data_IF_196818627048
#
_entry.id   IF_196818627048
#
_cell.length_a   1.000
_cell.length_b   1.000
_cell.length_c   1.000
_cell.angle_alpha   90.00
_cell.angle_beta   90.00
_cell.angle_gamma   90.00
#
_symmetry.space_group_name_H-M   'P 1'
#
loop_
_entity.id
_entity.type
_entity.pdbx_description
1 polymer ?
#
# COMPACT_ATOMS: atom_id res chain seq x y z
N UNK A 1 42.53 23.84 -12.85
CA UNK A 1 42.20 22.56 -13.20
C UNK A 1 41.26 22.00 -12.09
N UNK A 2 39.97 22.64 -12.60
CA UNK A 2 38.64 22.46 -11.44
C UNK A 2 37.91 20.97 -12.04
N UNK A 3 37.86 20.20 -10.82
CA UNK A 3 37.00 19.01 -10.92
C UNK A 3 35.68 19.55 -10.09
N UNK A 4 35.32 18.84 -11.36
CA UNK A 4 33.62 18.78 -11.08
C UNK A 4 33.36 17.81 -9.72
N UNK A 5 32.26 18.42 -9.20
CA UNK A 5 31.44 17.29 -8.10
C UNK A 5 30.39 16.42 -8.96
N UNK A 6 30.37 15.59 -8.12
CA UNK A 6 28.96 14.54 -8.49
C UNK A 6 27.84 15.05 -8.04
N UNK A 7 27.07 15.66 -8.45
CA UNK A 7 25.58 15.69 -8.51
C UNK A 7 25.31 14.85 -8.95
N UNK A 8 24.75 13.85 -8.59
CA UNK A 8 24.30 12.46 -9.03
C UNK A 8 23.43 12.38 -7.95
N UNK A 9 22.22 13.22 -8.20
CA UNK A 9 20.95 12.84 -7.12
C UNK A 9 20.34 11.77 -7.70
N UNK A 10 20.28 11.06 -6.10
CA UNK A 10 19.72 9.99 -5.78
C UNK A 10 18.54 10.41 -5.65
N UNK A 11 17.72 9.86 -7.42
CA UNK A 11 16.50 9.77 -7.74
C UNK A 11 15.87 8.28 -6.89
N UNK A 12 15.13 8.59 -6.05
CA UNK A 12 14.35 8.27 -5.36
C UNK A 12 13.00 7.32 -6.44
N UNK A 13 13.85 6.23 -6.08
CA UNK A 13 12.95 5.20 -6.90
C UNK A 13 11.91 5.37 -5.97
N UNK A 14 11.12 5.93 -5.93
CA UNK A 14 9.47 5.92 -5.71
C UNK A 14 8.88 4.80 -6.13
N UNK A 15 8.91 3.24 -5.61
CA UNK A 15 8.12 2.47 -6.49
C UNK A 15 6.92 2.53 -6.70
N UNK A 16 5.91 2.32 -7.50
CA UNK A 16 4.66 2.09 -7.80
C UNK A 16 3.74 2.63 -6.90
N UNK A 17 3.55 3.34 -6.43
CA UNK A 17 2.45 3.60 -5.31
C UNK A 17 1.60 2.65 -5.12
N UNK A 18 1.03 2.25 -4.05
CA UNK A 18 0.12 1.35 -4.01
C UNK A 18 -1.12 1.86 -4.17
N UNK A 19 -2.42 1.33 -4.80
CA UNK A 19 -3.54 1.48 -4.89
C UNK A 19 -4.45 2.23 -3.52
N UNK A 20 -4.94 3.18 -3.43
CA UNK A 20 -6.19 4.16 -2.27
C UNK A 20 -6.74 2.52 -1.84
N UNK A 21 -7.32 1.95 -2.75
CA UNK A 21 -8.24 0.79 -1.92
C UNK A 21 -7.48 0.00 -0.79
N UNK A 22 -6.18 -0.54 -1.30
CA UNK A 22 -5.97 -1.39 -0.77
C UNK A 22 -4.94 -0.94 -0.02
N UNK A 23 -4.51 0.02 0.36
CA UNK A 23 -3.84 1.19 1.27
C UNK A 23 -5.06 0.80 2.58
N UNK A 24 -6.37 1.19 2.33
CA UNK A 24 -7.29 1.32 3.32
C UNK A 24 -7.64 -0.29 3.45
N UNK A 25 -7.71 -0.97 3.25
CA UNK A 25 -7.95 -2.17 3.70
C UNK A 25 -6.73 -2.73 4.21
N UNK A 26 -5.53 -2.55 4.05
CA UNK A 26 -4.26 -2.44 5.00
C UNK A 26 -4.66 -2.10 6.05
N UNK A 27 -4.56 -1.15 6.21
CA UNK A 27 -5.05 -0.13 7.42
C UNK A 27 -5.82 -0.63 8.32
N UNK A 28 -7.31 -0.77 7.76
CA UNK A 28 -8.69 -1.78 8.27
C UNK A 28 -8.27 -2.46 8.50
N UNK A 29 -7.33 -3.69 8.12
CA UNK A 29 -6.98 -4.62 8.87
C UNK A 29 -6.09 -4.59 10.30
N UNK A 30 -5.06 -3.74 10.30
CA UNK A 30 -3.96 -3.47 11.33
C UNK A 30 -4.94 -2.71 12.43
N UNK A 31 -5.91 -1.89 12.37
CA UNK A 31 -6.57 -1.63 13.20
C UNK A 31 -7.78 -2.65 13.95
N UNK A 32 -8.45 -2.69 13.04
CA UNK A 32 -9.61 -3.61 13.64
C UNK A 32 -9.44 -5.36 14.15
N UNK A 33 -8.32 -5.78 13.14
CA UNK A 33 -7.88 -7.27 13.56
C UNK A 33 -6.85 -7.24 14.81
N UNK A 34 -6.20 -6.52 15.18
CA UNK A 34 -5.68 -6.87 16.41
C UNK A 34 -6.75 -6.73 17.59
N UNK A 35 -7.74 -5.84 17.38
CA UNK A 35 -8.66 -5.44 18.41
C UNK A 35 -9.69 -6.35 18.74
N UNK A 36 -9.44 -7.02 17.37
CA UNK A 36 -10.69 -8.15 17.64
C UNK A 36 -9.91 -9.26 18.33
N UNK A 37 -8.93 -9.84 18.00
CA UNK A 37 -7.69 -10.81 18.26
C UNK A 37 -7.84 -10.51 19.99
N UNK A 38 -7.43 -9.20 20.23
CA UNK A 38 -6.94 -8.60 21.53
C UNK A 38 -7.99 -8.96 22.51
N UNK A 39 -9.12 -8.02 22.14
CA UNK A 39 -10.92 -8.80 22.41
C UNK A 39 -10.91 -9.89 22.81
N UNK A 40 -11.01 -10.66 21.67
CA UNK A 40 -10.93 -12.26 21.99
C UNK A 40 -9.96 -13.19 23.51
N UNK A 41 -8.19 -12.48 22.69
CA UNK A 41 -7.59 -13.05 24.14
C UNK A 41 -7.71 -12.35 25.28
N UNK A 42 -8.55 -11.19 25.93
CA UNK A 42 -8.59 -10.50 26.62
C UNK A 42 -10.00 -10.56 27.98
N UNK A 43 -10.84 -11.38 26.94
CA UNK A 43 -12.14 -11.68 27.45
C UNK A 43 -12.05 -13.09 27.67
N UNK A 44 -11.62 -13.58 26.77
CA UNK A 44 -11.85 -15.00 27.05
C UNK A 44 -11.12 -15.96 27.85
N UNK A 45 -12.24 -16.82 28.46
CA UNK A 45 -11.56 -17.76 29.55
C UNK A 45 -10.82 -19.02 28.38
N UNK A 46 -9.59 -19.48 28.60
CA UNK A 46 -8.76 -20.26 27.84
C UNK A 46 -9.44 -21.83 27.15
N UNK A 47 -10.57 -22.13 28.39
CA UNK A 47 -11.36 -23.42 28.26
C UNK A 47 -12.34 -22.90 27.15
N UNK A 48 -13.16 -22.01 27.00
CA UNK A 48 -14.16 -21.29 26.15
C UNK A 48 -12.93 -21.28 24.56
N UNK A 49 -11.93 -20.39 24.47
CA UNK A 49 -11.38 -20.64 23.73
C UNK A 49 -11.19 -22.31 23.21
N UNK A 50 -10.59 -23.53 23.97
CA UNK A 50 -10.82 -24.36 23.22
C UNK A 50 -12.01 -25.16 23.20
N UNK A 51 -13.06 -25.17 23.52
CA UNK A 51 -14.42 -25.61 23.28
C UNK A 51 -14.54 -24.88 22.31
N UNK A 52 -14.29 -23.74 21.86
CA UNK A 52 -14.98 -23.22 20.65
C UNK A 52 -14.04 -23.78 19.85
N UNK A 53 -12.72 -23.83 19.70
CA UNK A 53 -11.63 -24.80 18.93
C UNK A 53 -11.85 -26.12 18.59
N UNK A 54 -12.28 -26.72 19.66
CA UNK A 54 -12.97 -28.21 19.75
C UNK A 54 -14.55 -28.52 18.37
N UNK A 55 -15.13 -27.07 18.77
CA UNK A 55 -16.44 -27.52 17.44
C UNK A 55 -15.95 -27.16 16.43
N UNK A 56 -15.53 -26.24 15.75
CA UNK A 56 -15.03 -25.77 14.67
C UNK A 56 -14.32 -27.01 14.45
N UNK A 57 -13.62 -27.51 14.95
CA UNK A 57 -12.37 -28.37 14.72
C UNK A 57 -13.41 -29.41 13.87
N UNK A 58 -14.29 -30.04 14.95
CA UNK A 58 -15.27 -30.80 14.48
C UNK A 58 -16.35 -30.83 13.50
N UNK A 59 -16.84 -30.12 13.26
CA UNK A 59 -17.71 -29.39 12.01
C UNK A 59 -17.06 -29.29 10.87
N UNK A 60 -15.74 -28.89 10.59
CA UNK A 60 -14.72 -28.63 9.81
C UNK A 60 -14.44 -29.81 9.17
N UNK A 61 -13.81 -30.58 9.98
CA UNK A 61 -12.91 -31.99 9.68
C UNK A 61 -14.03 -33.17 9.39
N UNK A 62 -15.33 -32.58 10.10
CA UNK A 62 -16.19 -33.74 9.72
C UNK A 62 -17.02 -33.86 8.32
N UNK A 63 -17.17 -32.38 8.16
CA UNK A 63 -17.41 -31.92 6.95
C UNK A 63 -16.59 -32.53 5.67
N UNK A 64 -15.64 -32.37 5.81
CA UNK A 64 -14.51 -32.23 4.72
C UNK A 64 -13.74 -33.85 5.05
N UNK A 65 -14.30 -34.82 5.64
CA UNK A 65 -13.77 -36.25 5.86
C UNK A 65 -12.19 -36.23 6.22
N UNK A 66 -12.10 -35.21 7.35
CA UNK A 66 -10.63 -35.55 7.86
C UNK A 66 -10.88 -35.47 9.46
N UNK A 67 -11.30 -36.50 9.60
CA UNK A 67 -11.16 -36.68 11.20
C UNK A 67 -9.92 -37.30 11.57
N UNK A 68 -10.10 -38.03 10.88
CA UNK A 68 -8.74 -39.36 11.05
C UNK A 68 -7.38 -39.02 10.75
N UNK A 69 -7.48 -37.62 10.00
CA UNK A 69 -5.59 -37.19 9.81
C UNK A 69 -5.48 -36.02 10.58
N UNK A 70 -6.82 -35.25 11.17
CA UNK A 70 -6.24 -33.94 11.98
C UNK A 70 -7.04 -33.71 13.29
N UNK A 71 -5.39 -33.66 14.01
CA UNK A 71 -6.55 -33.69 15.47
C UNK A 71 -6.76 -32.62 16.17
N UNK A 72 -7.20 -32.58 16.82
CA UNK A 72 -7.83 -31.07 18.03
C UNK A 72 -6.65 -30.15 17.92
N UNK A 73 -5.40 -30.71 17.97
CA UNK A 73 -3.98 -29.73 18.70
C UNK A 73 -3.60 -29.19 17.01
N UNK A 74 -3.81 -30.59 16.02
CA UNK A 74 -3.00 -29.99 14.61
C UNK A 74 -3.88 -28.96 14.31
N UNK A 75 -5.59 -29.21 14.48
CA UNK A 75 -6.04 -27.93 14.20
C UNK A 75 -5.93 -26.48 14.47
N UNK A 76 -5.88 -26.46 16.03
CA UNK A 76 -5.06 -25.66 17.12
C UNK A 76 -3.61 -24.66 16.64
N UNK A 77 -2.77 -25.29 16.16
CA UNK A 77 -1.61 -24.96 15.51
C UNK A 77 -1.94 -24.02 14.33
N UNK A 78 -3.01 -24.94 13.29
CA UNK A 78 -2.94 -24.38 12.01
C UNK A 78 -4.20 -22.82 12.20
N UNK A 79 -4.98 -23.00 13.34
CA UNK A 79 -5.48 -21.38 13.17
C UNK A 79 -4.71 -20.71 14.31
N UNK A 80 -3.83 -20.67 14.94
CA UNK A 80 -2.68 -20.15 15.16
C UNK A 80 -1.58 -19.38 13.98
N UNK A 81 -1.47 -20.71 12.92
CA UNK A 81 -0.80 -20.04 11.71
C UNK A 81 -1.93 -18.51 11.13
N UNK A 82 -3.53 -19.18 11.02
CA UNK A 82 -4.08 -18.79 10.21
C UNK A 82 -4.50 -16.98 10.71
N UNK A 83 -3.97 -16.57 12.51
CA UNK A 83 -4.37 -15.91 13.06
C UNK A 83 -3.28 -14.52 12.15
N UNK A 84 -2.04 -15.49 12.27
CA UNK A 84 -0.83 -13.97 12.01
C UNK A 84 -1.04 -13.88 10.70
N UNK A 85 -1.17 -14.53 9.64
CA UNK A 85 -1.38 -14.05 8.03
C UNK A 85 -2.09 -12.98 7.53
N UNK A 86 -3.14 -12.46 8.34
CA UNK A 86 -3.69 -11.37 7.47
C UNK A 86 -2.75 -10.08 8.12
N UNK A 87 -2.61 -10.06 9.42
CA UNK A 87 -2.08 -9.00 9.94
C UNK A 87 -0.50 -8.24 9.42
N UNK A 88 0.27 -9.87 9.36
CA UNK A 88 1.25 -9.72 8.49
C UNK A 88 1.56 -9.46 7.29
N UNK A 89 0.42 -9.98 6.41
CA UNK A 89 0.12 -9.85 5.23
C UNK A 89 -0.12 -7.77 5.32
N UNK A 90 -1.04 -7.12 6.27
CA UNK A 90 -1.55 -6.24 5.92
C UNK A 90 0.30 -5.27 6.76
N UNK A 91 1.05 -5.77 7.04
CA UNK A 91 1.98 -4.72 7.36
C UNK A 91 2.92 -4.72 6.07
N UNK A 92 3.37 -6.16 5.48
CA UNK A 92 4.27 -6.38 4.50
C UNK A 92 3.44 -5.56 2.34
N UNK A 93 2.32 -5.63 2.91
CA UNK A 93 1.45 -4.53 1.94
C UNK A 93 1.76 -3.04 2.22
N UNK A 94 1.69 -2.66 2.85
CA UNK A 94 2.35 -1.36 3.61
C UNK A 94 3.73 -0.61 3.65
N UNK A 95 4.34 -1.83 4.08
CA UNK A 95 5.92 -1.45 4.77
C UNK A 95 6.42 -2.54 3.99
N UNK A 96 7.45 -3.01 2.67
CA UNK A 96 7.61 -4.07 2.10
C UNK A 96 9.07 -4.80 2.91
N UNK A 97 9.13 -5.13 4.31
CA UNK A 97 10.19 -5.84 4.95
C UNK A 97 10.21 -7.19 5.41
N UNK A 98 10.97 -7.88 5.20
CA UNK A 98 11.15 -9.52 5.57
C UNK A 98 11.45 -9.11 7.10
N UNK A 99 11.89 -8.14 7.84
CA UNK A 99 11.94 -8.10 9.10
C UNK A 99 10.80 -8.21 9.98
N UNK A 100 9.31 -8.19 9.20
CA UNK A 100 8.20 -8.15 9.93
C UNK A 100 8.11 -10.12 10.08
N UNK A 101 8.94 -10.96 9.71
CA UNK A 101 8.70 -12.00 10.62
C UNK A 101 9.26 -12.41 11.61
N UNK A 102 10.48 -10.84 12.09
CA UNK A 102 11.21 -11.00 13.29
C UNK A 102 10.59 -10.82 13.92
N UNK A 103 9.57 -9.28 13.67
CA UNK A 103 8.57 -8.46 14.48
C UNK A 103 7.61 -9.82 15.04
N UNK A 104 7.11 -11.00 13.91
CA UNK A 104 6.32 -11.89 13.94
C UNK A 104 6.51 -12.83 15.30
N UNK A 105 7.70 -13.21 15.12
CA UNK A 105 8.76 -14.22 16.05
C UNK A 105 8.44 -13.52 17.39
N UNK A 106 8.85 -12.54 17.69
CA UNK A 106 8.92 -11.58 18.84
C UNK A 106 7.48 -11.25 19.60
N UNK A 107 6.83 -10.85 18.60
CA UNK A 107 5.09 -10.60 19.15
C UNK A 107 4.87 -12.09 19.60
N UNK A 108 4.75 -13.54 19.26
CA UNK A 108 4.22 -14.66 19.31
C UNK A 108 5.06 -14.79 20.87
N UNK A 109 6.62 -14.88 21.21
CA UNK A 109 6.95 -14.99 22.30
C UNK A 109 6.11 -14.33 23.04
N UNK A 110 5.52 -12.98 23.46
CA UNK A 110 5.16 -12.16 23.73
C UNK A 110 3.83 -12.57 24.28
N UNK A 111 3.18 -13.08 23.45
CA UNK A 111 1.59 -13.47 23.48
C UNK A 111 1.45 -15.08 24.48
N UNK A 112 2.68 -15.68 24.24
CA UNK A 112 3.04 -17.17 25.18
C UNK A 112 3.47 -17.04 26.25
N UNK A 113 4.39 -15.32 27.19
CA UNK A 113 5.02 -15.26 28.27
C UNK A 113 3.64 -14.70 28.85
N UNK A 114 2.89 -13.84 27.84
CA UNK A 114 1.19 -13.31 28.88
C UNK A 114 0.76 -14.48 28.78
N UNK A 115 0.06 -15.33 28.39
CA UNK A 115 -0.54 -16.44 28.83
C UNK A 115 -0.29 -17.45 29.50
N UNK A 116 0.77 -17.58 30.03
CA UNK A 116 1.63 -18.37 30.68
C UNK A 116 1.72 -17.29 32.49
N UNK A 117 2.00 -16.18 32.34
CA UNK A 117 1.85 -15.70 33.14
C UNK A 117 0.48 -15.24 33.72
N UNK A 118 -0.79 -15.15 33.15
CA UNK A 118 -2.45 -15.35 33.46
C UNK A 118 -2.86 -16.34 33.57
N UNK A 119 -1.70 -17.50 33.73
CA UNK A 119 -2.51 -19.13 34.19
C UNK A 119 -3.46 -19.38 32.74
N UNK A 120 -3.93 -18.64 32.18
CA UNK A 120 -4.64 -19.38 30.87
C UNK A 120 -4.67 -20.58 30.23
N UNK A 121 -3.15 -20.44 29.86
CA UNK A 121 -2.73 -21.93 29.14
C UNK A 121 -1.60 -22.31 29.16
N UNK A 122 -1.35 -23.81 29.38
CA UNK A 122 0.60 -24.14 29.72
C UNK A 122 0.97 -23.75 28.26
N UNK A 123 2.32 -23.45 28.75
CA UNK A 123 3.24 -22.75 27.60
C UNK A 123 4.08 -23.85 26.61
N UNK A 124 3.72 -23.33 24.98
CA UNK A 124 3.82 -24.57 24.17
C UNK A 124 4.82 -24.05 22.84
N UNK A 125 6.11 -24.87 22.81
CA UNK A 125 6.93 -24.49 21.56
C UNK A 125 5.93 -24.00 20.75
N UNK A 126 5.27 -24.94 20.28
CA UNK A 126 4.53 -25.42 18.92
C UNK A 126 3.76 -23.87 18.34
N UNK A 127 3.01 -23.98 19.48
CA UNK A 127 2.10 -21.96 19.66
C UNK A 127 3.11 -21.12 18.75
N UNK A 128 4.24 -20.85 19.55
CA UNK A 128 5.15 -19.87 19.06
C UNK A 128 5.39 -19.95 18.21
N UNK A 129 6.65 -21.14 17.10
CA UNK A 129 5.96 -21.82 15.89
C UNK A 129 5.33 -21.63 14.96
N UNK A 130 3.76 -22.04 15.49
CA UNK A 130 2.86 -21.74 14.47
C UNK A 130 2.61 -20.15 14.00
N UNK A 131 2.70 -19.70 15.31
CA UNK A 131 2.64 -18.00 14.64
C UNK A 131 3.35 -17.39 14.10
N UNK A 132 4.90 -17.84 14.33
CA UNK A 132 6.14 -17.37 13.50
C UNK A 132 5.86 -17.81 11.80
N UNK A 133 5.43 -19.28 11.86
CA UNK A 133 5.17 -19.55 10.41
C UNK A 133 4.11 -18.83 9.96
N UNK A 134 2.71 -18.31 10.56
CA UNK A 134 1.62 -17.79 9.99
C UNK A 134 2.47 -16.32 10.10
N UNK A 135 3.29 -15.64 10.59
CA UNK A 135 4.02 -14.43 10.19
C UNK A 135 4.91 -14.33 8.83
N UNK A 136 5.62 -15.49 8.84
CA UNK A 136 6.24 -15.43 7.08
C UNK A 136 5.08 -15.67 6.50
N UNK A 137 4.40 -16.63 6.38
CA UNK A 137 3.39 -16.61 5.00
C UNK A 137 2.68 -15.40 4.99
N UNK A 138 2.15 -14.77 6.03
CA UNK A 138 1.75 -12.97 5.62
C UNK A 138 2.46 -12.59 4.95
N UNK A 139 3.60 -12.15 5.52
CA UNK A 139 4.63 -11.57 5.01
C UNK A 139 5.21 -11.58 3.74
N UNK A 140 4.97 -12.87 3.29
CA UNK A 140 5.45 -13.42 1.63
C UNK A 140 3.95 -13.32 0.81
N UNK A 141 2.97 -13.41 1.52
CA UNK A 141 1.33 -13.06 0.93
C UNK A 141 1.47 -11.64 0.94
N UNK A 142 2.05 -10.62 1.70
CA UNK A 142 2.01 -9.38 1.22
C UNK A 142 2.89 -8.95 0.52
N UNK A 143 4.34 -9.13 0.71
CA UNK A 143 4.81 -9.29 -0.44
C UNK A 143 4.76 -9.82 -2.25
N UNK A 144 3.77 -10.26 -2.09
CA UNK A 144 3.19 -11.14 -3.25
C UNK A 144 2.38 -10.04 -3.99
N UNK A 145 0.83 -9.49 -3.23
CA UNK A 145 0.05 -8.71 -3.36
C UNK A 145 0.94 -7.33 -3.74
N UNK A 146 1.27 -6.95 -3.11
CA UNK A 146 2.56 -5.56 -3.89
C UNK A 146 2.93 -5.52 -5.07
N UNK A 147 3.85 -6.82 -5.41
CA UNK A 147 4.55 -7.07 -6.47
C UNK A 147 3.17 -6.89 -7.80
N UNK A 148 2.33 -7.62 -7.30
CA UNK A 148 1.20 -8.20 -8.73
C UNK A 148 0.38 -6.74 -8.85
N UNK A 149 0.24 -5.45 -7.43
CA UNK A 149 -0.43 -4.26 -7.63
C UNK A 149 0.83 -3.29 -8.59
N UNK A 150 1.86 -3.48 -8.38
CA UNK A 150 2.54 -2.71 -8.79
C UNK A 150 2.67 -3.18 -10.12
N UNK A 151 2.53 -4.41 -10.80
CA UNK A 151 2.84 -4.39 -12.68
C UNK A 151 1.28 -4.30 -12.84
N UNK A 152 0.18 -3.87 -12.29
CA UNK A 152 -0.92 -3.71 -13.27
C UNK A 152 -1.27 -2.14 -13.40
N UNK A 153 -0.39 -1.52 -12.23
CA UNK A 153 -0.36 -0.13 -12.65
C UNK A 153 0.42 0.40 -13.35
N UNK A 154 1.31 -0.14 -13.68
CA UNK A 154 2.29 -0.01 -14.97
C UNK A 154 1.76 -0.32 -16.33
N UNK A 155 1.07 -1.50 -16.58
CA UNK A 155 0.48 -1.72 -17.91
C UNK A 155 -0.54 -1.56 -18.24
N UNK A 156 -1.09 -0.35 -17.46
CA UNK A 156 -2.50 0.79 -17.53
C UNK A 156 -2.02 1.62 -18.13
N UNK A 157 -0.42 2.21 -17.72
CA UNK A 157 -0.08 3.24 -18.03
C UNK A 157 0.33 3.89 -19.59
N UNK A 158 0.49 1.93 -20.00
CA UNK A 158 1.14 2.17 -20.79
C UNK A 158 0.47 1.82 -22.25
N UNK A 159 -0.92 1.67 -21.60
CA UNK A 159 -2.29 1.69 -22.91
C UNK A 159 -2.95 2.83 -22.90
N UNK A 160 -3.05 3.72 -21.79
CA UNK A 160 -3.27 5.04 -21.89
C UNK A 160 -3.03 5.76 -22.96
N UNK A 161 -1.49 6.13 -23.70
CA UNK A 161 -1.09 7.10 -24.47
C UNK A 161 -1.67 6.94 -25.79
N UNK A 162 -2.00 5.71 -25.97
CA UNK A 162 -2.44 5.03 -27.56
C UNK A 162 -3.86 5.71 -27.92
N UNK A 163 -4.24 5.77 -26.98
CA UNK A 163 -6.05 6.11 -27.37
C UNK A 163 -6.36 7.92 -27.09
N UNK A 164 -5.37 8.50 -26.71
CA UNK A 164 -5.24 9.78 -26.56
C UNK A 164 -4.58 10.47 -27.88
N UNK A 165 -3.39 10.08 -28.58
CA UNK A 165 -3.37 10.32 -30.07
C UNK A 165 -3.96 9.81 -31.03
N UNK A 166 -5.10 9.21 -30.74
CA UNK A 166 -6.08 8.77 -31.52
C UNK A 166 -7.02 9.71 -31.79
N UNK A 167 -7.25 10.80 -30.95
CA UNK A 167 -8.53 11.59 -31.01
C UNK A 167 -8.46 12.80 -31.10
N UNK A 168 -7.12 13.44 -31.80
CA UNK A 168 -7.27 14.58 -32.81
C UNK A 168 -7.03 14.71 -34.09
N UNK A 169 -8.38 14.25 -34.30
CA UNK A 169 -8.41 14.64 -35.86
C UNK A 169 -9.31 15.79 -35.89
N UNK A 170 -8.61 16.67 -36.63
CA UNK A 170 -8.62 18.11 -37.66
C UNK A 170 -9.07 19.19 -37.08
N UNK A 171 -7.99 19.66 -36.50
CA UNK A 171 -8.22 21.43 -36.63
C UNK A 171 -6.84 22.05 -37.37
N UNK A 172 -6.82 21.55 -38.51
CA UNK A 172 -6.44 22.45 -39.56
C UNK A 172 -7.13 22.34 -41.31
N UNK A 173 -7.93 23.57 -41.64
CA UNK A 173 -7.98 23.78 -42.21
C UNK A 173 -9.47 25.14 -42.29
N UNK A 174 -9.09 25.98 -41.96
CA UNK A 174 -9.51 27.00 -43.19
C UNK A 174 -9.14 28.61 -42.53
N UNK A 175 -8.20 29.25 -43.65
CA UNK A 175 -8.02 30.85 -43.35
C UNK A 175 -7.22 30.75 -44.60
N UNK A 176 -7.06 31.14 -45.78
CA UNK A 176 -6.38 31.68 -46.74
C UNK A 176 -6.79 33.03 -46.72
N UNK A 177 -5.68 33.38 -46.66
CA UNK A 177 -5.98 34.96 -47.00
C UNK A 177 -6.30 35.51 -48.40
N UNK A 178 -7.16 36.46 -48.89
CA UNK A 178 -6.64 37.42 -49.82
C UNK A 178 -6.56 38.87 -49.41
N UNK A 179 -5.05 39.88 -49.86
CA UNK A 179 -5.30 40.81 -50.21
C UNK A 179 -5.81 42.03 -50.24
N UNK A 180 -5.19 43.16 -49.76
CA UNK A 180 -5.83 44.59 -49.86
C UNK A 180 -6.98 45.11 -51.03
N UNK A 181 -7.43 45.89 -50.69
CA UNK A 181 -7.57 47.16 -51.45
C UNK A 181 -6.80 48.46 -50.77
N UNK A 182 -6.42 49.43 -51.58
CA UNK A 182 -5.95 50.38 -51.46
C UNK A 182 -7.19 51.32 -51.57
N UNK A 183 -6.83 52.49 -50.69
CA UNK A 183 -7.71 53.88 -50.73
C UNK A 183 -7.43 55.26 -50.02
N UNK A 184 -6.56 55.92 -51.04
CA UNK A 184 -6.05 57.55 -50.66
C UNK A 184 -6.93 58.91 -50.17
N UNK A 185 -6.72 59.20 -49.53
CA UNK A 185 -6.93 60.34 -48.66
C UNK A 185 -6.96 61.15 -47.60
N UNK A 186 -5.73 62.48 -47.75
CA UNK A 186 -5.16 62.95 -46.70
C UNK A 186 -6.50 64.16 -45.59
N UNK A 187 -5.99 64.72 -44.44
CA UNK A 187 -4.77 65.35 -44.15
C UNK A 187 -3.98 65.31 -43.26
N UNK A 188 -2.83 65.36 -43.23
CA UNK A 188 -1.77 66.09 -42.26
C UNK A 188 -2.37 67.27 -41.37
N UNK A 189 -1.89 66.83 -39.70
CA UNK A 189 -1.92 68.05 -39.02
C UNK A 189 -0.97 67.48 -38.24
N UNK A 190 0.38 68.24 -38.38
CA UNK A 190 0.98 69.51 -37.61
C UNK A 190 1.95 69.01 -36.33
N UNK A 191 2.77 69.57 -36.40
CA UNK A 191 4.19 69.81 -35.30
C UNK A 191 3.62 70.37 -34.02
N UNK A 192 4.43 69.38 -33.17
CA UNK A 192 4.33 70.19 -32.00
C UNK A 192 5.97 69.54 -31.34
N UNK A 193 6.74 70.67 -31.25
CA UNK A 193 8.19 70.81 -30.98
C UNK A 193 8.06 71.17 -29.03
N UNK A 194 8.71 70.45 -27.96
CA UNK A 194 8.35 70.68 -27.13
C UNK A 194 9.75 69.57 -26.05
N UNK A 195 10.99 69.72 -25.03
CA UNK A 195 11.57 69.15 -24.28
C UNK A 195 11.08 69.29 -22.87
N UNK A 196 11.65 68.73 -21.92
CA UNK A 196 11.91 69.25 -20.38
C UNK A 196 11.96 67.71 -19.57
N UNK A 197 13.19 67.78 -18.84
CA UNK A 197 13.38 67.26 -17.84
C UNK A 197 13.00 65.64 -16.70
N UNK A 198 13.52 65.43 -16.23
CA UNK A 198 14.72 65.45 -15.55
C UNK A 198 14.54 64.17 -14.51
N UNK A 199 16.02 63.32 -13.69
CA UNK A 199 15.30 62.32 -12.86
C UNK A 199 15.43 62.80 -11.57
N UNK A 200 14.38 62.10 -10.80
CA UNK A 200 14.81 62.21 -9.04
C UNK A 200 15.33 61.23 -8.47
N UNK A 201 16.04 61.34 -8.00
CA UNK A 201 16.95 60.20 -6.47
C UNK A 201 16.18 60.68 -5.41
N UNK A 202 15.74 59.55 -4.89
CA UNK A 202 15.53 59.68 -3.49
C UNK A 202 16.62 58.70 -2.51
N UNK A 203 16.96 59.41 -1.69
CA UNK A 203 17.56 58.72 -0.67
C UNK A 203 18.49 57.55 -0.36
#
# INVERSE_FOLDING_TARGET
MARLAPEAGAAQRTGPALPRPLRLLAALVLLLYPLAAGALLLTSDGWAVNRLNVRIWYAVTGALGLREQVTPEMFAALANVALFVPFFAALAVLVPTWWWVAAGAGLSIAVELYQGEIGTREQDLVDILANTAGAALGVGLGLLVRRFAGSRARNRRTERPADASARQPGLSAAGSAPSAPTTPGAPRAETGHGPGGGPDDHD
#
